data_IF_865929444880
#
_entry.id   IF_865929444880
#
_cell.length_a   1.000
_cell.length_b   1.000
_cell.length_c   1.000
_cell.angle_alpha   90.00
_cell.angle_beta   90.00
_cell.angle_gamma   90.00
#
_symmetry.space_group_name_H-M   'P 1'
#
loop_
_entity.id
_entity.type
_entity.pdbx_description
1 polymer ?
#
# COMPACT_ATOMS: atom_id res chain seq x y z
N UNK A 1 -21.87 -20.06 26.65
CA UNK A 1 -20.59 -19.86 26.18
C UNK A 1 -20.57 -20.05 24.21
N UNK A 2 -20.55 -19.09 23.54
CA UNK A 2 -20.71 -19.05 21.74
C UNK A 2 -19.46 -19.87 21.21
N UNK A 3 -19.32 -21.26 20.91
CA UNK A 3 -18.57 -21.44 20.22
C UNK A 3 -17.98 -21.88 18.61
N UNK A 4 -19.14 -20.41 17.94
CA UNK A 4 -19.38 -20.28 16.32
C UNK A 4 -19.22 -19.00 16.17
N UNK A 5 -18.68 -18.59 15.11
CA UNK A 5 -19.20 -17.53 14.61
C UNK A 5 -19.80 -17.55 13.29
N UNK A 6 -20.26 -16.89 12.34
CA UNK A 6 -21.18 -17.06 10.86
C UNK A 6 -20.21 -15.93 10.50
N UNK A 7 -19.31 -15.84 9.31
CA UNK A 7 -18.53 -15.35 8.46
C UNK A 7 -19.47 -15.02 7.51
N UNK A 8 -19.34 -13.79 6.84
CA UNK A 8 -20.10 -13.34 5.35
C UNK A 8 -18.92 -13.44 4.46
N UNK A 9 -19.40 -13.60 3.38
CA UNK A 9 -18.38 -13.81 2.02
C UNK A 9 -18.72 -12.32 1.53
N UNK A 10 -17.96 -11.47 1.10
CA UNK A 10 -17.71 -10.47 0.49
C UNK A 10 -16.88 -10.53 -1.34
N UNK A 11 -18.04 -10.98 -2.21
CA UNK A 11 -17.19 -10.75 -3.36
C UNK A 11 -15.99 -9.55 -3.78
N UNK A 12 -14.87 -9.77 -3.77
CA UNK A 12 -14.07 -8.63 -3.79
C UNK A 12 -13.25 -8.98 -5.50
N UNK A 13 -13.78 -7.81 -6.14
CA UNK A 13 -12.89 -7.28 -6.69
C UNK A 13 -11.08 -6.72 -6.54
N UNK A 14 -10.25 -6.69 -7.55
CA UNK A 14 -8.95 -6.23 -6.93
C UNK A 14 -8.71 -5.07 -6.44
N UNK A 15 -8.13 -4.81 -5.07
CA UNK A 15 -8.00 -3.37 -4.91
C UNK A 15 -6.58 -2.51 -5.20
N UNK A 16 -6.80 -1.32 -5.12
CA UNK A 16 -5.55 -0.40 -5.67
C UNK A 16 -4.47 -0.70 -4.38
N UNK A 17 -2.98 -0.46 -4.69
CA UNK A 17 -2.25 -0.75 -3.96
C UNK A 17 -0.83 -1.08 -4.45
N UNK A 18 0.19 -0.75 -3.57
CA UNK A 18 1.37 -1.15 -4.13
C UNK A 18 2.48 0.09 -3.47
N UNK A 19 3.86 -0.36 -3.65
CA UNK A 19 4.92 0.27 -2.77
C UNK A 19 5.56 1.41 -4.40
N UNK A 20 5.56 2.51 -3.99
CA UNK A 20 6.81 3.04 -4.86
C UNK A 20 8.04 3.82 -4.27
N UNK A 21 9.23 3.85 -4.72
CA UNK A 21 10.80 4.09 -4.61
C UNK A 21 11.01 5.06 -4.77
N UNK A 22 11.77 6.19 -4.15
CA UNK A 22 11.78 7.51 -4.33
C UNK A 22 13.94 7.44 -3.86
N UNK A 23 13.90 8.58 -4.56
CA UNK A 23 15.85 8.75 -4.10
C UNK A 23 15.63 10.31 -3.33
N UNK A 24 16.94 10.09 -3.10
CA UNK A 24 16.74 11.71 -2.05
C UNK A 24 16.20 12.87 -2.21
N UNK A 25 16.50 13.29 -3.50
CA UNK A 25 16.16 14.05 -4.34
C UNK A 25 14.73 14.35 -4.61
N UNK A 26 13.89 13.06 -4.45
CA UNK A 26 12.67 13.37 -4.47
C UNK A 26 11.80 13.63 -3.04
N UNK A 27 12.48 13.64 -1.88
CA UNK A 27 12.34 13.56 -0.54
C UNK A 27 11.60 14.63 0.09
N UNK A 28 12.08 15.75 -0.08
CA UNK A 28 11.04 16.98 0.06
C UNK A 28 9.43 16.97 -0.52
N UNK A 29 10.19 16.58 -2.01
CA UNK A 29 7.99 16.35 -2.55
C UNK A 29 7.49 15.39 -1.99
N UNK A 30 7.88 14.15 -1.86
CA UNK A 30 7.15 13.30 -0.99
C UNK A 30 6.71 13.24 0.44
N UNK A 31 7.52 14.24 1.34
CA UNK A 31 7.11 14.70 2.32
C UNK A 31 5.71 15.70 2.43
N UNK A 32 6.13 16.36 1.34
CA UNK A 32 5.14 17.81 1.71
C UNK A 32 4.08 16.92 1.03
N UNK A 33 4.09 16.18 -0.18
CA UNK A 33 2.76 15.19 -0.39
C UNK A 33 2.19 14.78 0.55
N UNK A 34 2.83 13.70 1.68
CA UNK A 34 2.83 13.24 2.60
C UNK A 34 2.18 14.00 3.96
N UNK A 35 2.54 15.16 4.11
CA UNK A 35 1.56 15.75 4.70
C UNK A 35 0.04 16.41 4.82
N UNK A 36 -0.08 17.05 3.31
CA UNK A 36 -0.66 17.53 2.82
C UNK A 36 -1.99 16.29 2.62
N UNK A 37 -1.64 15.32 2.62
CA UNK A 37 -2.86 13.87 2.88
C UNK A 37 -3.18 13.40 4.52
N UNK A 38 -2.21 14.09 5.21
CA UNK A 38 -1.71 13.30 6.48
C UNK A 38 -2.77 14.90 6.65
N UNK A 39 -3.58 15.79 6.47
CA UNK A 39 -3.91 17.43 7.12
C UNK A 39 -4.88 17.44 6.23
N UNK A 40 -5.14 17.18 5.19
CA UNK A 40 -6.57 17.44 4.30
C UNK A 40 -7.46 16.40 4.06
N UNK A 41 -6.34 15.16 4.24
CA UNK A 41 -7.21 13.99 3.18
C UNK A 41 -7.92 12.67 4.14
N UNK A 42 -6.47 12.84 5.49
CA UNK A 42 -7.30 11.58 5.97
C UNK A 42 -8.53 10.98 6.82
N UNK A 43 -9.24 12.12 6.92
CA UNK A 43 -10.53 12.16 7.46
C UNK A 43 -11.45 12.38 6.73
N UNK A 44 -11.12 12.57 4.89
CA UNK A 44 -11.90 12.15 4.04
C UNK A 44 -12.04 10.84 2.85
N UNK A 45 -11.01 10.59 3.25
CA UNK A 45 -10.76 8.91 2.38
C UNK A 45 -10.46 7.75 3.52
N UNK A 46 -11.31 7.48 4.52
CA UNK A 46 -10.77 6.45 5.30
C UNK A 46 -10.44 5.29 4.52
N UNK A 47 -11.07 5.16 3.25
CA UNK A 47 -10.57 3.96 2.47
C UNK A 47 -9.30 3.51 2.18
N UNK A 48 -7.61 5.07 2.27
CA UNK A 48 -6.95 5.36 1.66
C UNK A 48 -6.25 5.02 3.29
N UNK A 49 -4.86 4.10 2.76
CA UNK A 49 -3.86 4.02 3.89
C UNK A 49 -2.17 4.59 3.32
N UNK A 50 -1.50 5.25 3.03
CA UNK A 50 -0.19 5.78 2.76
C UNK A 50 0.83 5.36 3.93
N UNK A 51 1.75 4.87 3.87
CA UNK A 51 3.00 4.60 4.94
C UNK A 51 4.24 4.98 3.84
N UNK A 52 5.07 5.99 4.63
CA UNK A 52 6.47 6.22 4.30
C UNK A 52 7.09 5.30 5.40
N UNK A 53 7.88 4.51 4.13
CA UNK A 53 8.96 4.41 5.05
C UNK A 53 10.39 4.44 4.51
N UNK A 54 11.79 4.50 5.14
CA UNK A 54 12.65 4.69 5.04
C UNK A 54 13.69 3.63 5.25
N UNK A 55 14.82 3.45 4.17
CA UNK A 55 15.35 2.31 4.33
C UNK A 55 16.78 2.74 4.05
N UNK A 56 18.38 1.41 4.19
CA UNK A 56 19.32 2.11 3.38
C UNK A 56 19.16 0.59 2.23
N UNK A 57 19.73 0.96 1.23
CA UNK A 57 19.98 0.06 -0.03
C UNK A 57 21.23 0.23 -0.78
N UNK A 58 22.11 -0.71 -0.77
CA UNK A 58 23.32 -0.41 -1.20
C UNK A 58 24.50 0.69 -0.99
N UNK A 59 24.35 0.94 0.32
CA UNK A 59 24.83 2.55 0.88
C UNK A 59 23.67 3.40 0.66
N UNK A 60 23.31 3.58 -0.34
CA UNK A 60 22.26 4.42 -0.30
C UNK A 60 20.69 4.78 0.44
N UNK A 61 20.48 5.78 0.72
CA UNK A 61 19.29 6.11 1.64
C UNK A 61 18.04 6.03 0.28
N UNK A 62 17.25 5.08 0.80
CA UNK A 62 15.62 5.14 -0.49
C UNK A 62 14.37 5.59 0.57
N UNK A 63 13.70 5.87 0.11
CA UNK A 63 12.28 6.36 0.41
C UNK A 63 11.34 5.63 0.03
N UNK A 64 10.55 5.20 0.30
CA UNK A 64 9.41 4.41 -0.28
C UNK A 64 8.08 4.87 0.16
N UNK A 65 7.05 4.85 -0.34
CA UNK A 65 5.97 5.02 0.06
C UNK A 65 4.86 3.60 -0.47
N UNK A 66 4.57 3.01 0.89
CA UNK A 66 3.55 2.15 0.66
C UNK A 66 1.96 2.65 0.49
N UNK A 67 1.15 2.34 -0.25
CA UNK A 67 -0.26 2.86 -0.42
C UNK A 67 -1.26 1.80 -0.45
N UNK A 68 -2.35 2.12 -0.24
CA UNK A 68 -3.27 1.22 -0.43
C UNK A 68 -4.61 1.74 -0.55
N UNK A 69 -5.64 1.60 -1.23
CA UNK A 69 -6.46 1.48 -1.59
C UNK A 69 -7.90 0.96 -1.65
N UNK A 70 -8.50 0.72 -0.46
CA UNK A 70 -9.44 -0.42 0.37
C UNK A 70 -10.77 -0.69 -0.51
N UNK A 71 -11.13 0.04 -1.70
CA UNK A 71 -12.49 0.26 -1.97
C UNK A 71 -11.81 -0.69 -3.24
N UNK A 72 -12.31 -1.55 -4.47
CA UNK A 72 -12.40 -2.01 -5.04
C UNK A 72 -12.61 -1.18 -6.42
N UNK A 73 -11.38 -1.84 -7.21
CA UNK A 73 -11.24 -0.48 -8.50
C UNK A 73 -10.77 -1.01 -9.58
N UNK A 74 -11.24 -0.57 -11.08
CA UNK A 74 -10.92 -1.25 -12.31
C UNK A 74 -9.84 -0.58 -12.80
N UNK A 75 -9.48 0.76 -12.38
CA UNK A 75 -8.13 1.46 -12.78
C UNK A 75 -7.99 2.51 -11.42
N UNK A 76 -6.34 2.56 -11.43
CA UNK A 76 -5.94 3.89 -10.55
C UNK A 76 -6.76 5.09 -10.23
N UNK A 77 -6.71 4.95 -8.54
CA UNK A 77 -7.98 5.18 -8.09
C UNK A 77 -7.73 6.87 -8.30
N UNK A 78 -8.92 7.61 -8.45
CA UNK A 78 -8.90 8.83 -9.23
C UNK A 78 -8.84 10.31 -8.67
N UNK A 79 -7.96 10.17 -7.33
CA UNK A 79 -7.83 11.61 -6.69
C UNK A 79 -6.81 11.06 -5.20
N UNK A 80 -7.50 10.44 -4.35
CA UNK A 80 -6.49 10.58 -3.27
C UNK A 80 -5.33 10.17 -3.13
N UNK A 81 -4.54 9.27 -3.98
CA UNK A 81 -3.49 8.72 -4.39
C UNK A 81 -2.21 9.65 -5.38
N UNK A 82 -3.31 10.25 -6.45
CA UNK A 82 -2.57 10.69 -7.64
C UNK A 82 -1.35 11.45 -7.12
N UNK A 83 -1.70 12.78 -5.98
CA UNK A 83 -0.27 13.14 -5.65
C UNK A 83 0.62 12.79 -5.41
N UNK A 84 0.76 11.38 -5.09
CA UNK A 84 2.21 10.81 -4.95
C UNK A 84 2.51 10.19 -6.48
N UNK A 85 1.18 9.85 -6.84
CA UNK A 85 1.50 8.95 -8.50
C UNK A 85 2.35 9.99 -9.27
N UNK A 86 1.62 11.33 -9.44
CA UNK A 86 2.65 12.41 -10.03
C UNK A 86 4.03 12.48 -9.98
N UNK A 87 4.67 12.00 -8.75
CA UNK A 87 6.11 12.13 -8.41
C UNK A 87 6.85 11.42 -8.99
N UNK A 88 8.15 11.39 -9.63
CA UNK A 88 9.03 10.63 -9.96
C UNK A 88 9.35 9.32 -9.23
N UNK A 89 8.87 8.08 -9.33
CA UNK A 89 9.53 6.88 -9.03
C UNK A 89 10.57 6.34 -9.70
N UNK A 90 11.52 5.61 -9.24
CA UNK A 90 12.63 5.20 -9.51
C UNK A 90 11.74 3.45 -9.75
N UNK A 91 11.33 3.03 -8.74
CA UNK A 91 10.34 2.21 -8.96
C UNK A 91 9.01 2.10 -8.37
N UNK A 92 8.26 1.47 -9.36
CA UNK A 92 6.63 1.87 -9.18
C UNK A 92 5.68 0.55 -9.26
N UNK A 93 5.84 -0.24 -7.74
CA UNK A 93 5.21 -1.26 -7.98
C UNK A 93 3.71 -1.22 -7.69
N UNK A 94 3.06 -0.28 -8.35
CA UNK A 94 1.69 -0.09 -7.37
C UNK A 94 0.55 -0.46 -8.95
N UNK A 95 -0.31 -1.42 -8.19
CA UNK A 95 -1.31 -2.16 -9.14
C UNK A 95 -2.65 -2.40 -8.70
N UNK A 96 -3.71 -2.94 -9.74
CA UNK A 96 -4.54 -3.85 -8.82
C UNK A 96 -3.72 -4.72 -8.41
N UNK A 97 -4.08 -5.51 -7.25
CA UNK A 97 -4.03 -6.68 -6.96
C UNK A 97 -5.14 -7.71 -5.91
N UNK A 98 -5.27 -8.54 -6.11
CA UNK A 98 -6.15 -9.29 -5.44
C UNK A 98 -6.27 -9.65 -4.06
N UNK A 99 -7.03 -9.88 -2.83
CA UNK A 99 -6.81 -9.95 -1.39
C UNK A 99 -5.89 -11.52 -1.14
N UNK A 100 -6.16 -12.35 -2.42
CA UNK A 100 -5.86 -13.72 -1.97
C UNK A 100 -4.28 -13.56 -2.50
N UNK A 101 -3.82 -12.56 -3.78
CA UNK A 101 -2.10 -12.60 -3.44
C UNK A 101 -1.90 -11.81 -2.07
N UNK A 102 -2.44 -10.78 -2.13
CA UNK A 102 -1.68 -10.13 -0.50
C UNK A 102 -1.91 -11.06 0.58
N UNK A 103 -2.49 -11.87 0.71
CA UNK A 103 -2.72 -12.56 2.21
C UNK A 103 -1.66 -13.93 1.77
N UNK A 104 -1.36 -14.32 0.39
CA UNK A 104 -0.24 -15.37 0.73
C UNK A 104 1.09 -14.38 0.23
N UNK A 105 0.91 -12.93 0.05
CA UNK A 105 2.35 -12.59 0.33
C UNK A 105 3.01 -12.16 1.78
N UNK A 106 1.96 -11.73 2.72
CA UNK A 106 1.73 -11.29 4.01
C UNK A 106 1.88 -12.84 4.24
N UNK A 107 1.18 -13.62 4.10
CA UNK A 107 1.65 -15.42 4.68
C UNK A 107 2.94 -15.64 5.08
N UNK A 108 3.84 -15.40 3.44
CA UNK A 108 4.99 -15.31 3.40
C UNK A 108 5.88 -15.09 3.91
N UNK A 109 5.69 -13.60 4.05
CA UNK A 109 6.50 -13.03 5.18
C UNK A 109 6.51 -13.28 6.88
N UNK A 110 5.21 -13.98 7.04
CA UNK A 110 5.05 -14.55 8.97
C UNK A 110 5.92 -15.49 9.02
N UNK A 111 6.22 -15.64 10.27
CA UNK A 111 7.55 -16.78 10.66
C UNK A 111 7.11 -18.10 10.69
N UNK A 112 5.95 -18.24 10.50
CA UNK A 112 4.70 -19.68 10.76
C UNK A 112 4.87 -20.36 9.04
N UNK A 113 5.06 -19.53 8.21
CA UNK A 113 5.20 -19.61 6.08
C UNK A 113 6.05 -20.96 6.28
N UNK A 114 7.12 -21.17 6.88
CA UNK A 114 8.23 -22.40 6.54
C UNK A 114 7.44 -23.77 6.96
N UNK A 115 6.22 -23.73 7.23
CA UNK A 115 5.71 -24.70 7.90
C UNK A 115 4.33 -25.25 7.01
N UNK A 116 3.72 -24.17 6.03
CA UNK A 116 2.84 -24.26 5.00
C UNK A 116 3.64 -24.80 3.64
N UNK A 117 4.81 -24.88 3.20
CA UNK A 117 5.36 -25.23 1.95
C UNK A 117 4.98 -26.51 1.83
N UNK A 118 4.14 -26.89 0.95
CA UNK A 118 4.28 -28.52 0.32
C UNK A 118 5.19 -28.90 0.00
#
# INVERSE_FOLDING_TARGET
MATYCTLESVPQKGIWEGMRVYTLAELDGVLDVFHKYATVSTGKHPQVSVIINTGMHERNWIFANDSEYSVPVEKSPATPLKPFMDLPAVVDETGIRNMSDLTIDMAKLSPRSNYNSY
#
